data_IF_602604938729
#
_entry.id   IF_602604938729
#
_cell.length_a   1.000
_cell.length_b   1.000
_cell.length_c   1.000
_cell.angle_alpha   90.00
_cell.angle_beta   90.00
_cell.angle_gamma   90.00
#
_symmetry.space_group_name_H-M   'P 1'
#
loop_
_entity.id
_entity.type
_entity.pdbx_description
1 polymer ?
#
# COMPACT_ATOMS: atom_id res chain seq x y z
N UNK A 1 12.08 18.72 -8.82
CA UNK A 1 12.86 19.12 -7.33
C UNK A 1 13.63 17.75 -6.49
N UNK A 2 13.71 16.74 -7.14
CA UNK A 2 14.30 15.24 -6.57
C UNK A 2 15.30 15.05 -7.54
N UNK A 3 16.27 15.45 -8.36
CA UNK A 3 17.46 14.89 -9.02
C UNK A 3 18.06 13.45 -8.78
N UNK A 4 18.28 13.20 -7.34
CA UNK A 4 18.95 12.45 -6.58
C UNK A 4 18.12 11.36 -6.93
N UNK A 5 16.96 10.91 -6.56
CA UNK A 5 15.86 9.67 -6.52
C UNK A 5 15.05 9.40 -7.63
N UNK A 6 15.01 10.59 -8.77
CA UNK A 6 14.28 10.58 -9.70
C UNK A 6 14.83 11.26 -11.10
N UNK A 7 14.76 9.78 -12.10
CA UNK A 7 15.59 10.07 -13.27
C UNK A 7 15.30 11.16 -13.94
N UNK A 8 13.65 11.42 -14.24
CA UNK A 8 13.39 12.50 -14.78
C UNK A 8 13.47 14.09 -14.27
N UNK A 9 13.92 14.37 -13.01
CA UNK A 9 13.97 15.13 -12.41
C UNK A 9 15.81 15.87 -13.27
N UNK A 10 16.59 14.89 -12.75
CA UNK A 10 17.67 14.91 -13.59
C UNK A 10 18.01 15.48 -15.00
N UNK A 11 17.24 14.85 -15.68
CA UNK A 11 17.17 15.44 -17.40
C UNK A 11 16.55 16.44 -17.31
N UNK A 12 15.55 17.27 -16.61
CA UNK A 12 15.03 18.22 -16.50
C UNK A 12 15.90 19.37 -16.16
N UNK A 13 16.89 19.00 -14.97
CA UNK A 13 17.69 19.91 -15.02
C UNK A 13 18.72 20.13 -15.77
N UNK A 14 19.81 19.17 -16.24
CA UNK A 14 20.49 18.88 -17.58
C UNK A 14 19.90 20.19 -18.88
N UNK A 15 18.36 20.03 -18.91
CA UNK A 15 18.05 20.87 -20.10
C UNK A 15 17.87 22.43 -19.81
N UNK A 16 17.45 22.36 -18.41
CA UNK A 16 17.04 24.04 -17.96
C UNK A 16 18.80 24.44 -17.93
N UNK A 17 19.79 23.79 -17.49
CA UNK A 17 21.11 24.07 -17.44
C UNK A 17 21.58 24.27 -19.20
N UNK A 18 21.25 23.60 -20.33
CA UNK A 18 21.33 23.82 -21.38
C UNK A 18 20.49 25.03 -22.14
N UNK A 19 19.33 25.23 -21.66
CA UNK A 19 19.13 26.30 -22.52
C UNK A 19 19.03 27.68 -21.75
N UNK A 20 19.95 27.80 -20.22
CA UNK A 20 20.13 28.74 -19.93
C UNK A 20 22.13 29.25 -20.61
N UNK A 21 22.05 27.98 -21.00
CA UNK A 21 23.45 28.15 -22.13
C UNK A 21 23.55 28.61 -23.50
N UNK A 22 22.04 28.57 -23.89
CA UNK A 22 20.99 29.00 -24.96
C UNK A 22 21.89 28.05 -26.36
N UNK A 23 22.02 26.43 -25.41
CA UNK A 23 22.15 25.28 -26.05
C UNK A 23 21.03 24.48 -26.13
N UNK A 24 20.92 23.76 -26.83
CA UNK A 24 19.76 22.04 -26.96
C UNK A 24 20.05 21.19 -26.19
N UNK A 25 19.65 21.27 -24.92
CA UNK A 25 20.12 19.20 -24.64
C UNK A 25 19.54 18.33 -25.25
N UNK A 26 20.26 17.51 -25.78
CA UNK A 26 20.14 15.69 -26.58
C UNK A 26 20.97 15.04 -25.45
N UNK A 27 20.14 13.92 -25.06
CA UNK A 27 20.42 12.75 -23.72
C UNK A 27 21.54 11.61 -25.19
N UNK A 28 22.92 12.05 -24.62
CA UNK A 28 23.52 11.05 -25.58
C UNK A 28 24.25 10.02 -24.76
N UNK A 29 24.28 8.98 -25.50
CA UNK A 29 24.38 7.67 -24.79
C UNK A 29 24.19 6.61 -24.07
N UNK A 30 22.71 7.07 -25.12
CA UNK A 30 21.51 6.01 -24.10
C UNK A 30 21.40 4.95 -25.16
N UNK A 31 21.86 3.97 -25.05
CA UNK A 31 21.03 2.75 -25.71
C UNK A 31 19.49 1.76 -25.52
N UNK A 32 18.75 2.67 -27.05
CA UNK A 32 17.50 2.48 -26.79
C UNK A 32 17.05 0.74 -26.46
N UNK A 33 17.60 0.27 -26.87
CA UNK A 33 17.76 -1.57 -26.57
C UNK A 33 17.43 -1.73 -25.36
N UNK A 34 18.16 -1.98 -24.39
CA UNK A 34 18.28 -2.18 -23.18
C UNK A 34 17.24 -1.00 -22.25
N UNK A 35 16.80 -0.19 -23.08
CA UNK A 35 15.57 0.40 -21.81
C UNK A 35 14.09 -0.29 -21.63
N UNK A 36 13.91 -0.63 -20.73
CA UNK A 36 12.76 -1.54 -20.29
C UNK A 36 11.51 -0.52 -20.83
N UNK A 37 11.06 -0.30 -22.54
CA UNK A 37 9.97 0.29 -23.13
C UNK A 37 8.92 -0.85 -23.36
N UNK A 38 9.17 -2.10 -22.64
CA UNK A 38 8.52 -2.54 -22.86
C UNK A 38 6.82 -2.11 -22.77
N UNK A 39 6.41 -2.20 -23.61
CA UNK A 39 5.02 -1.52 -23.89
C UNK A 39 3.44 -2.40 -23.21
N UNK A 40 2.96 -1.48 -22.84
CA UNK A 40 1.82 -2.28 -21.64
C UNK A 40 1.25 -3.72 -22.80
N UNK A 41 0.75 -4.37 -22.24
CA UNK A 41 -0.37 -5.28 -22.68
C UNK A 41 -1.24 -4.68 -23.49
N UNK A 42 -2.00 -3.70 -22.72
CA UNK A 42 -2.82 -2.49 -24.03
C UNK A 42 -1.88 -2.41 -25.20
N UNK A 43 -1.80 -1.60 -24.92
CA UNK A 43 -0.39 -1.29 -26.11
C UNK A 43 -0.06 -2.12 -27.32
N UNK A 44 0.34 -3.37 -26.84
CA UNK A 44 0.80 -4.30 -27.53
C UNK A 44 -0.61 -5.23 -28.32
N UNK A 45 -1.92 -4.93 -27.61
CA UNK A 45 -3.03 -5.56 -28.38
C UNK A 45 -3.42 -3.75 -29.62
N UNK A 46 -3.50 -2.93 -29.24
CA UNK A 46 -3.45 -1.95 -29.89
C UNK A 46 -2.10 -2.19 -31.24
N UNK A 47 -1.04 -2.13 -31.25
CA UNK A 47 -0.14 -2.39 -31.94
C UNK A 47 -0.56 -3.33 -33.29
N UNK A 48 -1.46 -4.64 -32.56
CA UNK A 48 -1.33 -5.53 -33.14
C UNK A 48 -2.64 -5.30 -34.00
N UNK A 49 -3.56 -4.69 -33.63
CA UNK A 49 -4.80 -3.81 -34.26
C UNK A 49 -4.46 -3.28 -35.23
N UNK A 50 -3.53 -2.29 -35.12
CA UNK A 50 -3.42 -1.53 -35.92
C UNK A 50 -2.69 -1.67 -37.19
N UNK A 51 -1.59 -2.82 -36.88
CA UNK A 51 -0.68 -3.84 -37.82
C UNK A 51 -1.89 -4.46 -38.95
N UNK A 52 -2.81 -4.80 -38.24
CA UNK A 52 -4.25 -5.56 -38.92
C UNK A 52 -5.16 -4.69 -39.69
N UNK A 53 -5.00 -3.19 -39.66
CA UNK A 53 -5.59 -2.47 -40.25
C UNK A 53 -4.63 -1.38 -41.36
N UNK A 54 -3.66 -2.12 -41.75
CA UNK A 54 -2.87 -2.10 -42.67
C UNK A 54 -2.60 -0.23 -43.01
N UNK A 55 -2.69 -0.29 -41.46
CA UNK A 55 -1.88 2.07 -41.70
C UNK A 55 -0.90 1.52 -41.11
N UNK A 56 0.30 1.01 -41.70
CA UNK A 56 1.77 1.68 -41.50
C UNK A 56 1.82 3.18 -40.81
N UNK A 57 1.04 3.31 -39.76
CA UNK A 57 2.04 4.74 -39.71
C UNK A 57 3.20 4.10 -39.06
N UNK A 58 3.77 5.45 -40.10
CA UNK A 58 5.57 5.68 -39.64
C UNK A 58 5.75 4.87 -38.53
N UNK A 59 6.55 4.25 -38.46
CA UNK A 59 7.42 4.15 -37.37
C UNK A 59 8.65 4.74 -37.20
N UNK A 60 8.09 6.36 -37.06
CA UNK A 60 8.66 7.49 -37.09
C UNK A 60 9.30 6.88 -35.10
N UNK A 61 10.40 6.32 -35.22
CA UNK A 61 11.47 6.70 -34.22
C UNK A 61 10.77 7.31 -33.00
N UNK A 62 10.77 6.50 -32.23
CA UNK A 62 10.09 7.25 -30.52
C UNK A 62 11.50 8.00 -30.10
N UNK A 63 10.75 8.81 -30.13
CA UNK A 63 12.04 10.07 -30.11
C UNK A 63 12.75 10.05 -28.40
N UNK A 64 14.26 10.09 -28.47
CA UNK A 64 15.07 9.28 -27.19
C UNK A 64 14.08 10.13 -26.09
N UNK A 65 13.11 10.83 -26.34
CA UNK A 65 12.64 11.54 -24.77
C UNK A 65 11.42 10.88 -24.70
N UNK A 66 10.73 10.27 -25.54
CA UNK A 66 9.61 9.52 -25.18
C UNK A 66 9.95 7.98 -24.80
N UNK A 67 11.37 7.68 -25.33
CA UNK A 67 11.72 6.05 -24.55
C UNK A 67 12.35 6.22 -23.57
N UNK A 68 12.76 7.29 -23.11
CA UNK A 68 13.06 7.82 -22.02
C UNK A 68 11.51 7.83 -20.73
N UNK A 69 10.49 8.22 -21.35
CA UNK A 69 9.25 8.69 -20.67
C UNK A 69 8.80 7.47 -20.19
N UNK A 70 8.61 6.71 -21.44
CA UNK A 70 8.06 4.96 -20.86
C UNK A 70 9.02 4.04 -20.35
N UNK A 71 10.19 4.04 -20.18
CA UNK A 71 11.39 3.35 -19.25
C UNK A 71 11.29 4.37 -18.18
N UNK A 72 11.01 5.40 -17.25
CA UNK A 72 11.25 6.24 -16.32
C UNK A 72 9.41 5.44 -15.42
N UNK A 73 8.28 5.77 -16.07
CA UNK A 73 7.19 5.61 -15.62
C UNK A 73 7.43 3.55 -15.54
N UNK A 74 7.69 2.92 -16.30
CA UNK A 74 7.75 1.43 -16.35
C UNK A 74 8.60 1.45 -15.00
N UNK A 75 9.82 1.74 -14.92
CA UNK A 75 10.89 1.33 -13.66
C UNK A 75 9.86 2.17 -12.28
N UNK A 76 9.21 3.31 -11.97
CA UNK A 76 8.76 3.94 -11.19
C UNK A 76 7.41 2.59 -10.73
N UNK A 77 6.34 2.11 -11.44
CA UNK A 77 5.94 0.91 -11.31
C UNK A 77 6.43 -0.23 -10.60
N UNK A 78 7.69 -0.81 -11.47
CA UNK A 78 8.44 -1.98 -10.63
C UNK A 78 8.52 -1.67 -9.05
N UNK A 79 9.42 -0.74 -9.16
CA UNK A 79 9.81 0.03 -8.01
C UNK A 79 8.69 -0.01 -6.67
N UNK A 80 7.44 0.35 -7.08
CA UNK A 80 6.81 0.54 -6.41
C UNK A 80 5.88 -1.07 -5.92
N UNK A 81 5.89 -2.21 -6.86
CA UNK A 81 5.66 -3.03 -6.92
C UNK A 81 6.48 -4.17 -6.36
N UNK A 82 7.87 -4.08 -6.48
CA UNK A 82 8.75 -4.23 -5.28
C UNK A 82 8.60 -4.26 -3.98
N UNK A 83 7.96 -3.02 -3.76
CA UNK A 83 7.86 -2.05 -2.23
C UNK A 83 6.95 -3.26 -1.97
N UNK A 84 5.71 -2.94 -2.61
CA UNK A 84 4.33 -3.93 -1.63
C UNK A 84 4.53 -5.13 -1.74
N UNK A 85 5.48 -5.85 -2.22
CA UNK A 85 5.95 -6.91 -2.76
C UNK A 85 6.30 -7.45 -0.84
N UNK A 86 7.50 -6.66 -0.61
CA UNK A 86 8.09 -7.01 0.51
C UNK A 86 7.28 -6.48 1.72
N UNK A 87 6.56 -5.42 1.24
CA UNK A 87 5.54 -4.79 2.60
C UNK A 87 4.07 -5.99 2.75
N UNK A 88 3.35 -6.66 1.90
CA UNK A 88 3.18 -7.90 1.99
C UNK A 88 3.44 -9.11 2.25
N UNK A 89 4.87 -9.63 2.31
CA UNK A 89 5.69 -10.30 3.06
C UNK A 89 5.75 -10.01 4.57
N UNK A 90 6.48 -8.69 4.87
CA UNK A 90 6.27 -8.18 5.99
C UNK A 90 5.13 -8.39 7.03
N UNK A 91 4.22 -7.58 6.33
CA UNK A 91 2.44 -7.96 6.45
C UNK A 91 2.13 -9.44 7.36
N UNK A 92 2.21 -10.62 6.50
CA UNK A 92 2.41 -11.94 6.59
C UNK A 92 3.06 -12.31 7.65
N UNK A 93 4.33 -11.94 7.78
CA UNK A 93 5.43 -12.30 8.99
C UNK A 93 4.71 -11.78 10.07
N UNK A 94 4.10 -10.73 10.34
CA UNK A 94 3.50 -10.14 11.33
C UNK A 94 2.50 -10.32 11.99
N UNK A 95 1.66 -11.19 10.80
CA UNK A 95 0.41 -11.56 11.62
C UNK A 95 0.82 -13.40 11.84
N UNK A 96 1.75 -13.44 11.13
CA UNK A 96 1.79 -15.38 11.65
C UNK A 96 1.53 -15.68 13.45
N UNK A 97 2.15 -14.86 14.29
CA UNK A 97 2.38 -15.09 15.82
C UNK A 97 1.08 -14.97 16.10
N UNK A 98 0.17 -14.18 15.39
CA UNK A 98 -1.49 -13.89 15.78
C UNK A 98 -2.30 -13.88 15.61
N UNK A 99 -1.90 -15.65 14.65
CA UNK A 99 -3.04 -16.87 14.21
C UNK A 99 -4.39 -16.93 15.29
N UNK A 100 -5.21 -17.30 15.25
CA UNK A 100 -6.32 -17.48 15.72
C UNK A 100 -6.89 -16.15 16.56
N UNK A 101 -6.13 -15.03 16.38
CA UNK A 101 -6.97 -13.68 17.19
C UNK A 101 -8.17 -13.14 16.16
N UNK A 102 -8.77 -12.50 17.02
CA UNK A 102 -10.07 -12.29 16.32
C UNK A 102 -9.06 -10.28 15.86
N UNK A 103 -10.37 -9.87 15.21
CA UNK A 103 -9.46 -8.63 14.63
C UNK A 103 -10.87 -7.54 13.75
N UNK A 104 -11.22 -6.50 14.12
CA UNK A 104 -11.87 -5.76 13.58
C UNK A 104 -11.32 -5.64 11.96
N UNK A 105 -12.35 -5.12 11.30
CA UNK A 105 -11.67 -4.43 9.91
C UNK A 105 -13.15 -4.27 8.84
N UNK A 106 -12.21 -3.63 7.71
CA UNK A 106 -13.52 -3.08 6.66
C UNK A 106 -13.26 -3.71 5.21
N UNK A 107 -14.33 -4.41 4.78
CA UNK A 107 -14.27 -5.01 3.64
C UNK A 107 -13.12 -3.83 2.34
N UNK A 108 -12.08 -4.39 1.64
CA UNK A 108 -11.55 -3.31 1.10
C UNK A 108 -12.20 -3.53 -0.52
N UNK A 109 -12.51 -4.89 -0.95
CA UNK A 109 -12.66 -5.13 -2.43
C UNK A 109 -13.17 -6.35 -1.79
N UNK A 110 -14.71 -6.74 -3.01
CA UNK A 110 -15.58 -7.82 -3.15
C UNK A 110 -15.00 -8.24 -4.41
N UNK A 111 -14.97 -9.80 -4.76
CA UNK A 111 -14.97 -10.34 -5.20
C UNK A 111 -15.95 -11.80 -5.77
N UNK A 112 -15.82 -11.98 -7.01
CA UNK A 112 -16.81 -13.28 -6.81
C UNK A 112 -16.76 -14.84 -5.82
N UNK A 113 -15.28 -14.35 -5.40
CA UNK A 113 -14.81 -15.57 -4.86
C UNK A 113 -14.66 -15.75 -3.18
N UNK A 114 -14.65 -14.14 -3.05
CA UNK A 114 -14.46 -14.31 -1.62
C UNK A 114 -14.82 -12.66 -1.46
N UNK A 115 -14.42 -12.11 -0.10
CA UNK A 115 -14.31 -10.31 0.59
C UNK A 115 -12.69 -10.58 0.87
N UNK A 116 -12.31 -9.07 0.79
CA UNK A 116 -10.90 -8.67 1.36
C UNK A 116 -11.16 -7.84 2.09
N UNK A 117 -10.77 -8.08 3.15
CA UNK A 117 -10.66 -7.27 4.63
C UNK A 117 -9.69 -6.58 5.29
N UNK A 118 -9.39 -5.37 5.06
CA UNK A 118 -8.28 -4.77 5.41
C UNK A 118 -8.48 -4.73 7.43
N UNK A 119 -7.73 -5.40 7.97
CA UNK A 119 -7.99 -5.11 9.40
C UNK A 119 -7.07 -3.65 10.02
N UNK A 120 -8.22 -3.14 11.12
CA UNK A 120 -8.05 -1.78 11.20
C UNK A 120 -6.66 -0.97 11.93
N UNK A 121 -6.25 -1.91 12.98
CA UNK A 121 -4.76 -1.50 13.34
C UNK A 121 -3.51 -1.55 12.68
N UNK A 122 -3.73 -2.62 12.09
CA UNK A 122 -2.83 -3.29 11.19
C UNK A 122 -2.34 -3.27 10.07
N UNK A 123 -3.47 -2.61 9.22
CA UNK A 123 -3.47 -2.19 7.96
C UNK A 123 -3.04 -3.43 7.10
N UNK A 124 -3.56 -4.29 7.38
CA UNK A 124 -3.04 -5.69 7.00
C UNK A 124 -4.17 -6.40 6.07
N UNK A 125 -4.38 -6.65 4.79
CA UNK A 125 -5.30 -7.55 4.23
C UNK A 125 -5.18 -9.02 4.20
N UNK A 126 -6.24 -9.42 4.90
CA UNK A 126 -6.36 -10.81 4.32
C UNK A 126 -8.20 -11.51 3.31
N UNK A 127 -8.24 -12.56 2.84
CA UNK A 127 -8.74 -13.08 2.47
C UNK A 127 -10.23 -13.65 2.96
N UNK A 128 -11.22 -13.40 3.08
CA UNK A 128 -12.40 -14.41 3.44
C UNK A 128 -12.95 -14.81 2.07
N UNK A 129 -12.99 -15.98 2.01
CA UNK A 129 -13.29 -16.96 1.16
C UNK A 129 -14.69 -17.23 1.09
N UNK A 130 -15.62 -17.33 0.23
CA UNK A 130 -16.62 -17.42 -0.24
C UNK A 130 -17.82 -19.16 0.79
N UNK A 131 -16.68 -20.05 1.23
CA UNK A 131 -17.18 -20.98 1.98
C UNK A 131 -16.89 -20.75 3.28
N UNK A 132 -16.26 -19.56 4.03
CA UNK A 132 -15.99 -19.43 4.95
C UNK A 132 -17.33 -17.95 5.26
N UNK A 133 -18.04 -17.53 4.45
CA UNK A 133 -18.75 -16.56 4.54
C UNK A 133 -20.61 -16.97 5.44
N UNK A 134 -20.20 -18.17 4.72
CA UNK A 134 -21.71 -19.19 5.23
C UNK A 134 -22.24 -20.42 4.35
N UNK A 135 -23.36 -20.61 4.73
CA UNK A 135 -23.91 -21.72 3.82
C UNK A 135 -24.91 -21.52 2.90
N UNK A 136 -24.67 -20.35 2.45
CA UNK A 136 -25.78 -19.48 1.38
C UNK A 136 -25.02 -19.58 0.04
N UNK A 137 -25.85 -19.33 -0.93
CA UNK A 137 -25.64 -19.19 -1.66
C UNK A 137 -25.31 -17.37 -2.05
N UNK A 138 -23.51 -17.10 -2.22
CA UNK A 138 -23.43 -15.68 -2.64
C UNK A 138 -23.77 -15.35 -3.92
N UNK A 139 -24.25 -14.61 -4.85
CA UNK A 139 -24.30 -13.74 -5.86
C UNK A 139 -23.64 -12.67 -6.01
N UNK A 140 -22.90 -12.32 -6.77
CA UNK A 140 -21.70 -11.15 -7.07
C UNK A 140 -22.34 -10.56 -7.97
N UNK A 141 -22.54 -8.90 -7.51
CA UNK A 141 -23.04 -8.00 -8.15
C UNK A 141 -22.14 -7.10 -8.54
N UNK A 142 -21.39 -6.80 -9.84
CA UNK A 142 -20.34 -5.81 -10.35
C UNK A 142 -20.85 -4.31 -9.92
N UNK A 143 -21.68 -4.24 -10.79
CA UNK A 143 -21.96 -2.80 -10.41
C UNK A 143 -22.08 -2.41 -9.01
N UNK A 144 -22.71 -2.82 -7.97
CA UNK A 144 -22.60 -2.74 -6.33
C UNK A 144 -21.05 -3.09 -5.49
N UNK A 145 -20.48 -3.44 -6.18
CA UNK A 145 -19.42 -4.41 -5.49
C UNK A 145 -19.81 -5.20 -4.33
N UNK A 146 -21.33 -5.53 -4.27
CA UNK A 146 -21.77 -6.56 -3.02
C UNK A 146 -21.78 -8.25 -3.54
N UNK A 147 -21.58 -8.91 -2.69
CA UNK A 147 -21.91 -9.95 -2.24
C UNK A 147 -23.23 -10.10 -1.55
N UNK A 148 -24.30 -10.98 -2.13
CA UNK A 148 -25.12 -11.09 -1.40
C UNK A 148 -25.55 -12.33 -1.66
N UNK A 149 -26.42 -13.20 -0.69
CA UNK A 149 -26.44 -14.49 0.22
C UNK A 149 -28.49 -14.73 -0.46
N UNK A 150 -28.27 -15.50 -1.43
CA UNK A 150 -29.47 -15.51 -2.18
C UNK A 150 -30.68 -15.79 -1.03
N UNK A 151 -30.55 -17.06 -0.09
CA UNK A 151 -31.72 -17.43 1.36
C UNK A 151 -31.26 -16.49 2.53
N UNK A 152 -30.33 -15.76 3.24
CA UNK A 152 -29.75 -15.15 4.12
C UNK A 152 -30.80 -13.84 3.98
N UNK A 153 -30.15 -13.56 2.45
CA UNK A 153 -30.17 -12.12 2.38
C UNK A 153 -29.07 -11.17 2.88
N UNK A 154 -28.26 -12.00 3.40
CA UNK A 154 -26.76 -11.14 4.03
C UNK A 154 -26.40 -10.97 2.66
N UNK A 155 -25.81 -9.62 3.09
CA UNK A 155 -24.78 -8.36 1.91
C UNK A 155 -23.60 -8.55 2.57
N UNK A 156 -22.38 -8.03 1.85
CA UNK A 156 -20.83 -7.91 2.36
C UNK A 156 -20.84 -6.98 1.18
N UNK A 157 -20.59 -5.70 1.39
CA UNK A 157 -20.53 -4.47 0.17
C UNK A 157 -19.04 -3.99 0.96
N UNK A 158 -18.35 -3.20 -0.36
CA UNK A 158 -17.15 -2.38 0.45
C UNK A 158 -17.64 -1.38 0.79
N UNK A 159 -16.66 -1.48 2.22
CA UNK A 159 -16.35 -0.76 3.27
C UNK A 159 -17.57 -0.55 4.25
N UNK A 160 -18.07 -2.20 4.51
CA UNK A 160 -18.67 -2.94 5.35
C UNK A 160 -17.86 -3.40 6.81
N UNK A 161 -18.17 -3.11 8.09
CA UNK A 161 -17.00 -3.59 8.86
C UNK A 161 -17.40 -4.89 9.33
N UNK A 162 -16.58 -5.52 9.48
CA UNK A 162 -16.74 -6.70 9.81
C UNK A 162 -15.73 -7.16 11.07
N UNK A 163 -15.91 -8.19 11.99
CA UNK A 163 -15.26 -8.73 12.64
C UNK A 163 -14.81 -10.28 11.71
N UNK A 164 -13.38 -10.75 11.73
CA UNK A 164 -12.87 -11.33 11.10
C UNK A 164 -11.95 -12.49 12.33
N UNK A 165 -11.58 -13.11 12.33
CA UNK A 165 -10.30 -14.28 12.71
C UNK A 165 -9.46 -14.60 11.59
N UNK A 166 -8.37 -14.36 11.71
CA UNK A 166 -6.90 -15.13 11.61
C UNK A 166 -6.69 -16.77 11.40
N UNK A 167 -7.03 -17.27 10.29
CA UNK A 167 -7.56 -18.76 10.08
C UNK A 167 -6.20 -19.65 9.89
N UNK A 168 -5.28 -18.89 8.64
CA UNK A 168 -4.12 -19.02 7.92
C UNK A 168 -3.16 -18.41 7.36
N UNK A 169 -1.92 -18.36 7.75
CA UNK A 169 -0.84 -17.19 6.79
C UNK A 169 0.04 -18.51 5.84
N UNK A 170 -0.11 -17.75 4.53
CA UNK A 170 0.93 -18.72 4.06
C UNK A 170 2.03 -17.36 3.27
N UNK A 171 3.35 -17.13 4.31
CA UNK A 171 4.20 -16.48 3.39
C UNK A 171 4.68 -16.63 1.92
N UNK A 172 4.54 -17.92 1.55
CA UNK A 172 5.14 -17.93 0.48
C UNK A 172 3.80 -17.40 -1.01
N UNK A 173 3.23 -17.89 -0.49
CA UNK A 173 1.78 -17.13 -1.47
C UNK A 173 1.27 -15.51 -1.31
N UNK A 174 2.33 -15.18 -0.12
CA UNK A 174 2.10 -13.65 0.79
C UNK A 174 -0.04 -13.36 0.56
N UNK A 175 -0.33 -14.49 1.25
CA UNK A 175 -1.37 -15.07 1.12
C UNK A 175 -2.32 -15.16 3.07
N UNK A 176 -3.18 -14.17 3.52
CA UNK A 176 -4.10 -14.41 4.58
C UNK A 176 -5.19 -14.60 4.57
N UNK A 177 -5.82 -15.75 5.11
CA UNK A 177 -6.78 -16.15 5.25
C UNK A 177 -7.73 -16.29 6.26
N UNK A 178 -8.97 -15.43 5.97
CA UNK A 178 -9.73 -15.16 7.14
C UNK A 178 -10.91 -15.94 7.24
N UNK A 179 -11.60 -15.69 8.59
CA UNK A 179 -13.15 -16.05 8.40
C UNK A 179 -13.72 -15.36 9.17
N UNK A 180 -14.87 -15.40 8.98
CA UNK A 180 -15.45 -14.44 9.93
C UNK A 180 -15.96 -14.71 11.06
N UNK A 181 -15.66 -13.99 12.26
CA UNK A 181 -15.98 -14.03 13.45
C UNK A 181 -16.99 -13.31 13.97
N UNK A 182 -18.02 -14.78 14.48
CA UNK A 182 -19.53 -13.70 14.47
C UNK A 182 -20.78 -13.68 13.45
N UNK A 183 -21.51 -14.57 13.00
CA UNK A 183 -22.55 -14.44 12.02
C UNK A 183 -23.08 -13.15 11.46
N UNK A 184 -22.15 -12.70 10.15
CA UNK A 184 -23.20 -12.06 8.92
C UNK A 184 -22.86 -10.73 9.52
N UNK A 185 -21.78 -9.35 8.78
CA UNK A 185 -22.24 -8.08 8.44
C UNK A 185 -22.97 -7.55 9.62
N UNK A 186 -22.58 -7.38 10.46
CA UNK A 186 -23.93 -6.30 11.57
C UNK A 186 -24.35 -4.97 10.38
N UNK A 187 -25.34 -5.46 9.83
CA UNK A 187 -25.89 -4.27 9.15
C UNK A 187 -25.59 -3.02 9.94
N UNK A 188 -25.19 -2.16 9.58
CA UNK A 188 -25.15 -0.39 9.50
C UNK A 188 -26.14 0.05 8.73
N UNK A 189 -27.54 -0.36 8.46
CA UNK A 189 -28.95 -0.03 8.03
C UNK A 189 -28.65 1.82 7.62
N UNK A 190 -28.53 2.34 6.90
CA UNK A 190 -28.74 3.83 6.59
C UNK A 190 -30.04 4.31 7.35
N UNK A 191 -30.10 5.71 7.46
CA UNK A 191 -30.94 6.62 7.92
C UNK A 191 -31.12 6.60 9.39
N UNK A 192 -30.59 6.72 10.69
CA UNK A 192 -31.60 7.33 11.71
C UNK A 192 -30.35 7.96 12.68
N UNK A 193 -30.79 9.33 12.59
CA UNK A 193 -29.89 10.29 13.54
C UNK A 193 -29.36 9.42 15.06
N UNK A 194 -27.73 9.41 15.40
CA UNK A 194 -28.01 8.34 16.91
C UNK A 194 -28.95 9.47 17.60
N UNK A 195 -29.54 8.27 18.46
CA UNK A 195 -30.34 8.41 19.70
C UNK A 195 -29.27 8.14 20.86
N UNK A 196 -28.15 9.16 20.78
CA UNK A 196 -27.58 9.11 22.24
C UNK A 196 -28.52 9.14 23.58
N UNK A 197 -28.35 9.00 24.50
CA UNK A 197 -29.08 8.75 25.85
C UNK A 197 -29.23 10.05 26.64
N UNK A 198 -28.67 11.21 25.43
CA UNK A 198 -28.17 12.59 26.02
C UNK A 198 -29.78 13.46 25.69
N UNK A 199 -30.78 12.84 25.16
CA UNK A 199 -32.18 13.53 24.74
C UNK A 199 -33.15 13.27 25.66
N UNK A 200 -32.70 12.61 26.47
CA UNK A 200 -33.63 12.05 27.45
C UNK A 200 -33.37 13.13 29.06
N UNK A 201 -32.74 13.74 29.00
CA UNK A 201 -31.86 14.71 30.10
C UNK A 201 -32.65 15.85 29.85
N UNK A 202 -33.34 16.79 28.89
CA UNK A 202 -33.42 17.72 28.79
C UNK A 202 -35.02 18.07 29.02
N UNK A 203 -35.68 17.67 29.58
CA UNK A 203 -37.16 17.81 30.02
C UNK A 203 -36.92 17.58 31.63
N UNK A 204 -36.68 18.50 32.71
CA UNK A 204 -36.58 18.46 33.61
C UNK A 204 -36.31 19.91 34.00
N UNK A 205 -37.18 20.28 34.96
CA UNK A 205 -37.34 21.74 35.41
C UNK A 205 -36.07 22.07 36.93
N UNK A 206 -35.55 23.39 36.53
CA UNK A 206 -34.55 23.77 37.17
C UNK A 206 -34.59 23.59 38.98
N UNK A 207 -33.81 22.84 39.56
CA UNK A 207 -33.89 22.63 41.46
C UNK A 207 -32.51 22.84 41.53
N UNK A 208 -32.40 23.82 42.43
CA UNK A 208 -30.66 23.98 43.28
C UNK A 208 -29.58 23.54 43.03
N UNK A 209 -28.36 24.57 43.02
CA UNK A 209 -27.25 24.65 43.72
C UNK A 209 -26.79 23.57 44.78
N UNK A 210 -25.86 22.55 44.09
CA UNK A 210 -24.90 22.09 45.35
C UNK A 210 -23.43 21.95 44.98
N UNK A 211 -22.59 22.75 45.08
CA UNK A 211 -20.79 22.86 45.07
C UNK A 211 -20.41 21.19 44.79
N UNK A 212 -19.97 21.04 43.57
CA UNK A 212 -19.08 20.09 43.82
C UNK A 212 -17.63 19.56 44.45
N UNK A 213 -17.95 18.71 45.25
CA UNK A 213 -16.57 18.62 45.77
C UNK A 213 -15.77 17.67 44.70
N UNK A 214 -14.31 17.76 45.23
CA UNK A 214 -12.83 17.30 44.28
C UNK A 214 -13.15 15.78 44.75
N UNK A 215 -12.90 14.96 43.32
CA UNK A 215 -11.95 14.09 43.40
C UNK A 215 -11.74 13.26 41.72
N UNK A 216 -10.72 12.70 41.15
CA UNK A 216 -10.92 12.03 40.02
C UNK A 216 -10.13 13.13 39.18
N UNK A 217 -9.25 13.67 38.93
CA UNK A 217 -8.59 13.87 37.66
C UNK A 217 -7.06 13.49 37.26
N UNK A 218 -6.81 12.35 36.66
CA UNK A 218 -5.79 11.78 36.57
C UNK A 218 -5.58 11.18 34.98
N UNK A 219 -5.26 11.66 33.65
CA UNK A 219 -3.61 11.50 33.56
C UNK A 219 -3.31 11.97 32.09
N UNK A 220 -3.16 12.51 31.48
CA UNK A 220 -3.13 13.13 30.17
C UNK A 220 -2.83 14.30 29.78
N UNK A 221 -2.13 15.43 30.17
CA UNK A 221 -1.98 16.61 29.49
C UNK A 221 -0.81 16.69 28.53
N UNK A 222 -1.05 16.92 27.58
CA UNK A 222 0.59 16.83 26.52
C UNK A 222 1.40 18.20 26.79
N UNK A 223 2.12 18.63 27.13
CA UNK A 223 3.12 19.87 27.43
C UNK A 223 4.07 19.50 26.00
N UNK A 224 3.48 20.31 25.06
CA UNK A 224 4.47 21.74 24.36
C UNK A 224 4.82 22.47 24.22
N UNK A 225 6.26 22.78 24.76
CA UNK A 225 7.24 23.94 24.82
C UNK A 225 8.07 23.61 23.48
N UNK A 226 8.13 24.32 22.45
CA UNK A 226 9.41 24.72 21.60
C UNK A 226 9.91 25.13 22.28
N UNK A 227 11.15 25.26 22.77
CA UNK A 227 12.07 26.37 22.46
C UNK A 227 13.19 26.27 21.90
N UNK A 228 13.51 27.79 21.06
CA UNK A 228 13.87 27.64 20.12
C UNK A 228 15.45 29.04 20.76
N UNK A 229 16.94 27.81 20.63
CA UNK A 229 18.11 28.71 21.00
C UNK A 229 18.92 28.25 20.26
N UNK A 230 20.20 28.77 19.88
CA UNK A 230 21.32 28.58 18.98
C UNK A 230 22.27 28.46 19.33
N UNK A 231 23.12 27.31 18.52
CA UNK A 231 24.16 26.49 19.40
C UNK A 231 25.85 27.29 19.34
N UNK A 232 26.19 27.37 21.09
CA UNK A 232 27.38 28.27 21.09
C UNK A 232 28.43 26.29 21.53
N UNK A 233 29.87 26.75 21.11
CA UNK A 233 30.81 25.95 21.02
C UNK A 233 31.82 25.34 22.30
N UNK A 234 32.52 23.99 22.03
CA UNK A 234 33.72 24.04 22.77
C UNK A 234 33.81 22.83 23.56
N UNK A 235 34.38 21.83 23.76
CA UNK A 235 35.46 21.23 23.20
C UNK A 235 35.95 19.87 23.31
N UNK A 236 36.82 19.10 22.36
CA UNK A 236 37.49 18.01 22.33
C UNK A 236 37.75 17.36 23.76
N UNK A 237 37.81 15.92 24.13
CA UNK A 237 38.88 15.20 24.39
C UNK A 237 38.66 13.63 23.13
N UNK A 238 39.93 13.52 22.98
CA UNK A 238 40.45 12.57 22.35
C UNK A 238 40.20 11.14 22.85
N UNK A 239 39.77 9.83 21.94
CA UNK A 239 40.64 8.81 22.76
C UNK A 239 40.33 7.79 20.70
N UNK A 240 41.70 7.09 20.86
CA UNK A 240 41.79 6.20 19.59
C UNK A 240 41.03 4.87 19.65
N UNK A 241 40.96 4.37 18.75
CA UNK A 241 40.83 2.59 18.42
C UNK A 241 40.20 2.02 17.25
N UNK A 242 40.86 1.67 16.46
CA UNK A 242 41.37 0.20 15.26
C UNK A 242 40.36 0.53 14.63
N UNK A 243 40.89 0.34 13.20
CA UNK A 243 40.07 0.31 12.25
C UNK A 243 40.90 -1.76 11.76
N UNK A 244 39.59 -2.70 10.97
CA UNK A 244 40.58 -3.46 10.57
C UNK A 244 39.32 -4.18 9.50
N UNK A 245 39.09 -3.85 8.54
CA UNK A 245 40.00 -4.00 7.08
C UNK A 245 38.95 -5.35 6.71
N UNK A 246 37.87 -5.37 5.58
CA UNK A 246 37.97 -6.49 4.59
C UNK A 246 38.88 -7.60 4.49
N UNK A 247 38.48 -8.68 4.10
CA UNK A 247 39.45 -10.15 3.43
C UNK A 247 38.31 -10.73 3.02
N UNK A 248 38.48 -10.93 1.67
CA UNK A 248 37.70 -11.70 0.74
C UNK A 248 38.24 -13.43 1.01
N UNK A 249 37.37 -14.44 0.62
CA UNK A 249 37.59 -15.81 0.37
C UNK A 249 37.49 -16.76 -0.80
N UNK A 250 38.69 -17.05 -1.93
CA UNK A 250 38.42 -17.66 -3.45
C UNK A 250 37.65 -18.86 -3.65
N UNK A 251 36.80 -19.06 -4.84
CA UNK A 251 36.53 -19.59 -5.45
C UNK A 251 37.80 -20.94 -5.92
N UNK A 252 36.70 -22.03 -5.85
CA UNK A 252 37.75 -23.06 -5.67
C UNK A 252 37.68 -23.24 -7.51
N UNK A 253 38.62 -23.71 -8.15
CA UNK A 253 38.72 -24.68 -9.73
C UNK A 253 38.77 -26.32 -8.74
N UNK A 254 38.14 -26.98 -9.68
CA UNK A 254 37.97 -28.34 -10.19
C UNK A 254 37.73 -28.62 -11.65
N UNK A 255 38.71 -28.52 -12.30
CA UNK A 255 38.33 -29.60 -13.20
C UNK A 255 38.66 -31.06 -13.49
N UNK A 256 38.04 -31.88 -14.53
CA UNK A 256 38.06 -33.35 -14.32
C UNK A 256 36.27 -33.95 -14.40
N UNK A 257 36.47 -34.73 -15.00
CA UNK A 257 36.94 -35.43 -16.45
C UNK A 257 35.39 -36.00 -17.36
N UNK A 258 35.53 -36.39 -18.57
CA UNK A 258 35.27 -37.80 -19.27
C UNK A 258 33.56 -38.39 -19.08
N UNK A 259 32.82 -38.49 -19.50
CA UNK A 259 32.65 -39.75 -20.30
C UNK A 259 31.43 -39.42 -21.91
#
# INVERSE_FOLDING_TARGET
>A
TSPIRRYPDLLTHRAIKAILLSKKYEPKGIDLAGLNTTVSNATRKKQAKDKAQGTQKNEKDLTIWDALGVHCSANERRADEASRDVEAWLKCYFIKDKLGEEFTGVVSSVTSFGIFVQLDALYVEGLVHITELGTDFFQYDDARHELRGERTGKRYQLTDRVTVQVSRVDLEARKIDLVLAGGGAQQASGAGLPKSSAAKALEAKPGKSRKPSANTASRYELDASIDNGAPEKRSKSAAAGKAASRSAKPATKTSKKKR
#
